data_IF_136100345621
#
_entry.id   IF_136100345621
#
_cell.length_a   1.000
_cell.length_b   1.000
_cell.length_c   1.000
_cell.angle_alpha   90.00
_cell.angle_beta   90.00
_cell.angle_gamma   90.00
#
_symmetry.space_group_name_H-M   'P 1'
#
loop_
_entity.id
_entity.type
_entity.pdbx_description
1 polymer ?
#
# COMPACT_ATOMS: atom_id res chain seq x y z
N UNK A 1 12.95 -74.56 -12.13
CA UNK A 1 14.04 -74.13 -11.39
C UNK A 1 15.24 -73.30 -12.09
N UNK A 2 15.01 -71.72 -13.04
CA UNK A 2 15.58 -70.78 -12.28
C UNK A 2 16.89 -70.72 -11.26
N UNK A 3 17.72 -70.58 -11.98
CA UNK A 3 18.73 -69.57 -11.24
C UNK A 3 19.46 -69.24 -12.04
N UNK A 4 20.15 -68.37 -13.44
CA UNK A 4 21.41 -67.40 -13.24
C UNK A 4 21.19 -66.03 -13.62
N UNK A 5 21.62 -65.10 -12.80
CA UNK A 5 21.50 -63.61 -12.82
C UNK A 5 22.86 -63.27 -13.38
N UNK A 6 23.02 -62.52 -14.08
CA UNK A 6 24.05 -61.77 -14.25
C UNK A 6 23.84 -60.83 -15.35
N UNK A 7 23.34 -59.72 -15.60
CA UNK A 7 23.60 -59.14 -16.70
C UNK A 7 23.31 -57.22 -16.09
N UNK A 8 24.54 -56.71 -16.90
CA UNK A 8 24.53 -55.36 -16.36
C UNK A 8 23.50 -54.49 -17.24
N UNK A 9 22.91 -53.06 -16.82
CA UNK A 9 22.76 -51.85 -17.73
C UNK A 9 21.93 -50.89 -17.34
N UNK A 10 22.64 -49.57 -17.95
CA UNK A 10 21.83 -48.26 -17.67
C UNK A 10 21.04 -47.53 -16.63
N UNK A 11 22.16 -47.22 -15.63
CA UNK A 11 21.60 -45.41 -15.73
C UNK A 11 20.92 -44.79 -16.68
N UNK A 12 20.07 -44.62 -16.85
CA UNK A 12 18.78 -43.09 -16.69
C UNK A 12 16.83 -43.69 -16.15
N UNK A 13 16.23 -42.24 -15.52
CA UNK A 13 15.79 -42.24 -15.21
C UNK A 13 15.33 -42.98 -13.37
N UNK A 14 15.59 -41.85 -12.60
CA UNK A 14 14.89 -41.41 -11.66
C UNK A 14 15.49 -40.90 -10.90
N UNK A 15 15.30 -39.39 -11.40
CA UNK A 15 15.36 -38.62 -9.76
C UNK A 15 14.39 -37.19 -10.05
N UNK A 16 13.22 -38.02 -10.33
CA UNK A 16 11.71 -37.76 -10.06
C UNK A 16 11.65 -36.78 -8.25
N UNK A 17 12.27 -35.17 -8.29
CA UNK A 17 12.72 -34.52 -7.28
C UNK A 17 11.04 -34.22 -6.98
N UNK A 18 10.47 -34.42 -6.20
CA UNK A 18 8.89 -34.66 -5.94
C UNK A 18 9.55 -32.60 -4.91
N UNK A 19 9.49 -32.01 -5.77
CA UNK A 19 9.16 -30.53 -5.32
C UNK A 19 7.92 -30.52 -4.55
N UNK A 20 8.16 -30.10 -3.38
CA UNK A 20 6.96 -30.13 -2.38
C UNK A 20 6.12 -28.33 -2.30
N UNK A 21 4.69 -28.55 -3.11
CA UNK A 21 4.06 -27.39 -3.29
C UNK A 21 3.51 -26.24 -2.50
N UNK A 22 4.70 -26.27 -1.78
CA UNK A 22 4.72 -24.82 -0.48
C UNK A 22 5.65 -24.13 -0.81
N UNK A 23 6.10 -23.61 -2.03
CA UNK A 23 6.71 -22.56 -2.48
C UNK A 23 5.83 -21.19 -3.14
N UNK A 24 5.36 -20.34 -2.52
CA UNK A 24 4.37 -19.19 -3.47
C UNK A 24 4.66 -18.99 -4.56
N UNK A 25 6.14 -19.39 -4.82
CA UNK A 25 6.12 -18.30 -5.82
C UNK A 25 7.09 -19.36 -7.20
N UNK A 26 5.78 -19.98 -7.65
CA UNK A 26 5.89 -21.00 -9.14
C UNK A 26 5.18 -20.18 -10.35
N UNK A 27 6.45 -19.91 -11.16
CA UNK A 27 6.14 -19.29 -12.41
C UNK A 27 6.42 -20.58 -13.34
N UNK A 28 5.17 -21.20 -13.98
CA UNK A 28 5.08 -21.91 -14.87
C UNK A 28 6.00 -22.02 -16.27
N UNK A 29 7.51 -22.82 -16.88
CA UNK A 29 8.61 -22.20 -17.20
C UNK A 29 7.75 -22.55 -18.74
N UNK A 30 6.60 -22.83 -19.05
CA UNK A 30 5.84 -22.72 -20.48
C UNK A 30 4.60 -21.87 -20.34
N UNK A 31 4.71 -20.54 -19.15
CA UNK A 31 3.46 -19.51 -19.41
C UNK A 31 3.67 -18.22 -19.51
N UNK A 32 5.57 -18.03 -20.23
CA UNK A 32 6.22 -16.58 -20.05
C UNK A 32 6.96 -16.37 -20.79
N UNK A 33 7.41 -15.33 -21.52
CA UNK A 33 8.38 -14.90 -22.90
C UNK A 33 9.64 -15.35 -21.88
N UNK A 34 10.20 -16.20 -23.08
CA UNK A 34 11.55 -16.55 -22.92
C UNK A 34 12.59 -15.47 -22.08
N UNK A 35 13.10 -15.80 -20.74
CA UNK A 35 13.93 -14.28 -20.08
C UNK A 35 14.42 -14.14 -21.00
N UNK A 36 14.99 -13.00 -21.37
CA UNK A 36 16.17 -12.41 -22.53
C UNK A 36 17.01 -13.27 -21.41
N UNK A 37 18.09 -13.71 -22.21
CA UNK A 37 19.31 -13.70 -21.74
C UNK A 37 19.82 -13.10 -20.61
N UNK A 38 19.63 -12.71 -19.55
CA UNK A 38 20.38 -11.79 -18.69
C UNK A 38 21.38 -12.59 -18.93
N UNK A 39 22.48 -12.00 -19.24
CA UNK A 39 24.17 -12.68 -18.38
C UNK A 39 23.78 -12.99 -17.48
N UNK A 40 24.34 -14.69 -17.06
CA UNK A 40 24.74 -14.86 -15.69
C UNK A 40 25.85 -14.37 -15.49
N UNK A 41 25.68 -12.61 -15.32
CA UNK A 41 26.81 -11.75 -14.27
C UNK A 41 26.89 -12.66 -13.24
N UNK A 42 27.82 -13.71 -12.74
CA UNK A 42 27.98 -14.08 -11.35
C UNK A 42 28.26 -12.52 -10.92
N UNK A 43 27.20 -13.06 -9.81
CA UNK A 43 27.42 -11.62 -9.14
C UNK A 43 28.89 -11.10 -8.50
N UNK A 44 28.71 -9.69 -8.70
CA UNK A 44 30.39 -9.32 -9.47
C UNK A 44 31.18 -9.92 -7.97
N UNK A 45 32.18 -11.13 -8.74
CA UNK A 45 33.23 -11.18 -8.16
C UNK A 45 34.02 -10.35 -7.56
N UNK A 46 34.35 -9.48 -6.77
CA UNK A 46 34.18 -8.13 -6.17
C UNK A 46 35.27 -7.79 -6.89
N UNK A 47 35.41 -6.85 -7.45
CA UNK A 47 37.05 -6.57 -8.48
C UNK A 47 38.12 -5.74 -7.35
N UNK A 48 38.28 -6.18 -6.10
CA UNK A 48 38.49 -5.64 -4.79
C UNK A 48 38.88 -7.04 -4.40
N UNK A 49 40.35 -6.50 -3.62
CA UNK A 49 40.98 -7.79 -3.12
C UNK A 49 40.37 -8.51 -1.62
N UNK A 50 41.14 -9.36 -1.42
CA UNK A 50 39.62 -9.74 -0.58
C UNK A 50 39.69 -9.05 1.07
N UNK A 51 40.61 -8.76 1.28
CA UNK A 51 41.14 -8.22 2.57
C UNK A 51 40.22 -6.23 2.69
N UNK A 52 40.08 -5.72 1.15
CA UNK A 52 39.23 -4.35 0.79
C UNK A 52 37.86 -5.15 0.51
N UNK A 53 37.43 -6.36 0.06
CA UNK A 53 36.27 -6.65 0.19
C UNK A 53 35.25 -7.09 1.42
N UNK A 54 35.60 -7.26 2.37
CA UNK A 54 35.69 -7.36 3.67
C UNK A 54 35.42 -6.35 4.19
N UNK A 55 36.30 -5.27 4.53
CA UNK A 55 35.99 -3.92 5.03
C UNK A 55 34.86 -3.17 4.20
N UNK A 56 34.49 -3.69 2.69
CA UNK A 56 33.62 -3.15 2.35
C UNK A 56 32.42 -3.21 2.51
N UNK A 57 32.30 -4.70 2.70
CA UNK A 57 30.84 -5.24 3.32
C UNK A 57 30.79 -4.92 4.82
N UNK A 58 31.68 -5.01 5.62
CA UNK A 58 31.54 -4.41 6.78
C UNK A 58 30.85 -3.24 7.14
N UNK A 59 31.33 -2.06 6.02
CA UNK A 59 30.96 -1.30 5.81
C UNK A 59 29.12 -0.70 5.48
N UNK A 60 29.16 -1.88 4.75
CA UNK A 60 28.13 -1.50 3.81
C UNK A 60 26.63 -2.39 5.27
N UNK A 61 27.15 -3.47 5.85
CA UNK A 61 26.89 -4.01 7.47
C UNK A 61 25.94 -2.77 7.97
N UNK A 62 27.02 -2.08 8.74
CA UNK A 62 27.03 -0.88 9.56
C UNK A 62 26.24 -0.34 8.94
N UNK A 63 26.04 0.79 8.35
CA UNK A 63 26.11 1.49 7.01
C UNK A 63 23.98 0.60 7.19
N UNK A 64 24.08 -0.30 6.46
CA UNK A 64 22.65 -1.05 6.74
C UNK A 64 21.58 -1.16 7.93
N UNK A 65 22.48 -1.54 8.70
CA UNK A 65 22.35 -1.65 10.58
C UNK A 65 21.86 -0.10 10.88
N UNK A 66 22.48 0.50 10.64
CA UNK A 66 22.08 2.30 10.83
C UNK A 66 21.04 2.58 10.55
N UNK A 67 20.59 2.17 8.92
CA UNK A 67 19.36 2.64 8.33
C UNK A 67 18.27 2.18 8.96
N UNK A 68 18.18 0.68 9.55
CA UNK A 68 17.68 0.08 9.75
C UNK A 68 17.06 0.40 11.17
N UNK A 69 18.56 0.54 12.02
CA UNK A 69 17.82 1.40 13.33
C UNK A 69 16.93 2.79 13.13
N UNK A 70 17.60 3.50 12.05
CA UNK A 70 16.86 4.84 11.76
C UNK A 70 15.61 4.45 11.39
N UNK A 71 15.44 3.82 10.85
CA UNK A 71 14.33 3.10 9.93
C UNK A 71 13.38 2.57 11.30
N UNK A 72 13.72 2.09 12.36
CA UNK A 72 13.03 1.23 13.37
C UNK A 72 13.23 2.19 14.56
N UNK A 73 13.97 3.39 14.58
CA UNK A 73 14.04 4.71 15.64
C UNK A 73 12.92 5.57 15.10
N UNK A 74 12.40 6.00 14.04
CA UNK A 74 11.02 6.67 14.16
C UNK A 74 9.93 5.17 13.99
N UNK A 75 8.94 5.89 14.73
CA UNK A 75 7.31 4.60 15.18
C UNK A 75 7.08 5.01 13.15
N UNK A 76 6.85 3.69 12.92
CA UNK A 76 6.31 3.52 11.19
C UNK A 76 5.21 4.67 11.09
N UNK A 77 5.57 5.04 10.47
CA UNK A 77 5.10 6.48 9.93
C UNK A 77 3.37 6.05 10.05
N UNK A 78 2.38 6.79 11.43
CA UNK A 78 1.38 6.37 11.85
C UNK A 78 0.29 6.37 10.53
N UNK A 79 0.58 6.90 10.06
CA UNK A 79 0.06 6.34 8.23
C UNK A 79 0.01 4.82 7.47
N UNK A 80 0.78 4.44 7.75
CA UNK A 80 1.13 3.00 7.19
C UNK A 80 0.49 1.66 7.83
N UNK A 81 -0.09 2.24 9.28
CA UNK A 81 -0.40 1.46 10.47
C UNK A 81 -1.65 1.41 10.33
N UNK A 82 -2.19 2.58 9.86
CA UNK A 82 -4.12 3.46 9.84
C UNK A 82 -4.39 2.70 8.10
N UNK A 83 -3.44 2.72 7.34
CA UNK A 83 -3.63 2.05 5.95
C UNK A 83 -4.09 0.81 6.14
N UNK A 84 -3.34 -0.21 6.74
CA UNK A 84 -3.42 -1.58 7.60
C UNK A 84 -4.67 -2.07 7.69
N UNK A 85 -4.98 -1.07 8.48
CA UNK A 85 -6.31 -1.52 9.66
C UNK A 85 -7.64 -1.17 8.75
N UNK A 86 -7.46 0.62 8.00
CA UNK A 86 -8.17 0.66 7.36
C UNK A 86 -8.92 -0.36 6.41
N UNK A 87 -7.81 -0.81 5.65
CA UNK A 87 -8.47 -2.04 4.39
C UNK A 87 -9.08 -3.01 4.97
N UNK A 88 -8.62 -3.63 5.99
CA UNK A 88 -9.66 -4.20 6.48
C UNK A 88 -10.98 -4.30 7.04
N UNK A 89 -10.95 -3.02 7.46
CA UNK A 89 -12.27 -2.52 7.55
C UNK A 89 -12.89 -1.78 6.63
N UNK A 90 -12.38 -2.10 5.41
CA UNK A 90 -13.36 -1.41 4.11
C UNK A 90 -14.65 -2.25 4.31
N UNK A 91 -15.56 -1.33 3.77
CA UNK A 91 -17.22 -2.12 4.14
C UNK A 91 -17.38 -2.06 5.36
N UNK A 92 -16.94 -1.68 6.30
CA UNK A 92 -17.36 -2.23 7.28
C UNK A 92 -17.76 -0.71 8.24
N UNK A 93 -19.01 -0.63 9.02
CA UNK A 93 -19.00 0.20 9.87
C UNK A 93 -18.10 0.35 11.21
N UNK A 94 -17.29 1.60 11.47
CA UNK A 94 -16.70 1.80 12.70
C UNK A 94 -17.08 3.22 12.96
N UNK A 95 -16.58 3.27 14.26
CA UNK A 95 -16.63 4.66 15.13
C UNK A 95 -15.54 5.09 15.02
N UNK A 96 -14.70 6.12 14.89
CA UNK A 96 -13.84 6.93 14.82
C UNK A 96 -13.48 8.03 16.16
N UNK A 97 -12.99 8.29 16.69
CA UNK A 97 -12.68 9.18 18.02
C UNK A 97 -11.39 9.71 17.32
N UNK A 98 -11.89 11.26 17.16
CA UNK A 98 -11.13 12.49 16.82
C UNK A 98 -9.99 12.67 17.84
N UNK A 99 -8.82 13.06 17.68
CA UNK A 99 -7.87 13.33 18.64
C UNK A 99 -8.47 14.89 19.33
N UNK A 100 -9.16 15.91 18.64
CA UNK A 100 -10.55 16.45 19.54
C UNK A 100 -11.69 15.54 20.69
N UNK A 101 -11.41 14.46 20.33
CA UNK A 101 -12.17 13.99 21.55
C UNK A 101 -13.79 13.87 20.70
N UNK A 102 -13.84 14.42 19.73
CA UNK A 102 -15.32 14.34 18.91
C UNK A 102 -15.71 12.50 18.28
N UNK A 103 -16.81 12.75 18.08
CA UNK A 103 -17.26 10.69 18.01
C UNK A 103 -17.64 10.37 16.25
N UNK A 104 -17.05 9.99 15.54
CA UNK A 104 -18.03 9.79 14.03
C UNK A 104 -18.58 8.45 13.80
N UNK A 105 -19.51 8.38 13.67
CA UNK A 105 -19.81 7.01 13.26
C UNK A 105 -19.84 6.92 11.53
N UNK A 106 -19.34 5.72 10.23
CA UNK A 106 -19.35 5.62 9.50
C UNK A 106 -19.17 4.53 8.81
N UNK A 107 -19.58 3.77 7.27
CA UNK A 107 -19.35 2.83 6.86
C UNK A 107 -17.92 3.17 6.17
N UNK A 108 -16.79 2.58 6.20
CA UNK A 108 -15.91 2.85 5.71
C UNK A 108 -15.76 2.58 4.15
N UNK A 109 -15.67 3.50 3.24
CA UNK A 109 -15.47 3.23 2.03
C UNK A 109 -14.41 3.49 1.11
N UNK A 110 -12.97 3.56 1.17
CA UNK A 110 -12.32 4.73 1.01
C UNK A 110 -11.09 4.27 2.14
N UNK A 111 -9.69 3.76 1.86
CA UNK A 111 -8.97 3.70 2.61
C UNK A 111 -7.59 4.55 1.73
N UNK A 112 -7.14 5.72 1.50
CA UNK A 112 -6.41 7.09 0.75
C UNK A 112 -4.57 6.39 1.75
N UNK A 113 -3.57 7.35 1.36
CA UNK A 113 -2.37 7.14 1.37
C UNK A 113 -2.39 7.88 3.03
N UNK A 114 -2.94 8.92 3.40
CA UNK A 114 -3.25 9.73 4.27
C UNK A 114 -4.45 10.08 4.81
N UNK A 115 -5.47 9.43 4.20
CA UNK A 115 -6.73 9.37 5.15
C UNK A 115 -7.93 8.52 4.53
N UNK A 116 -8.81 8.52 5.75
CA UNK A 116 -9.65 7.60 5.13
C UNK A 116 -11.32 8.44 4.84
N UNK A 117 -12.15 7.74 4.39
CA UNK A 117 -13.52 7.89 3.96
C UNK A 117 -14.90 7.29 4.73
N UNK A 118 -15.30 7.96 5.21
CA UNK A 118 -16.57 7.55 5.80
C UNK A 118 -17.32 7.82 5.53
N UNK A 119 -18.88 7.05 4.99
CA UNK A 119 -20.07 7.14 4.65
C UNK A 119 -21.05 6.83 5.24
N UNK A 120 -21.91 8.15 6.07
CA UNK A 120 -23.68 7.62 6.12
C UNK A 120 -24.28 8.02 5.17
N UNK A 121 -25.68 7.70 5.64
CA UNK A 121 -26.80 7.71 4.24
C UNK A 121 -27.20 9.24 3.66
N UNK A 122 -26.68 10.21 4.60
CA UNK A 122 -26.84 11.73 4.22
C UNK A 122 -25.43 12.27 3.78
N UNK A 123 -23.97 11.96 4.28
CA UNK A 123 -22.98 12.64 4.69
C UNK A 123 -21.66 11.77 4.21
N UNK A 124 -21.17 12.35 3.91
CA UNK A 124 -19.41 12.00 3.59
C UNK A 124 -18.79 12.63 4.38
N UNK A 125 -17.54 11.62 5.87
CA UNK A 125 -16.66 12.12 6.56
C UNK A 125 -15.36 11.77 5.84
N UNK A 126 -14.18 12.60 5.70
CA UNK A 126 -13.20 12.49 5.40
C UNK A 126 -12.08 13.23 6.38
N UNK A 127 -11.46 11.83 6.98
CA UNK A 127 -10.67 11.79 8.19
C UNK A 127 -9.25 11.91 7.16
N UNK A 128 -8.28 12.64 7.81
CA UNK A 128 -6.66 12.68 7.89
C UNK A 128 -6.20 11.78 8.67
N UNK A 129 -5.19 11.13 8.47
CA UNK A 129 -5.19 9.72 9.48
C UNK A 129 -3.99 10.60 11.12
N UNK A 130 -3.60 11.51 10.71
CA UNK A 130 -3.38 12.52 11.90
C UNK A 130 -3.88 13.30 12.76
N UNK A 131 -5.80 12.92 12.50
CA UNK A 131 -6.16 13.23 13.32
C UNK A 131 -7.32 12.11 13.82
N UNK A 132 -6.66 11.25 14.01
CA UNK A 132 -7.54 9.49 14.55
C UNK A 132 -6.71 9.80 15.66
N UNK A 133 -7.72 9.41 16.64
CA UNK A 133 -7.08 8.84 17.96
C UNK A 133 -7.44 7.38 17.74
N UNK A 134 -8.10 6.84 17.68
CA UNK A 134 -8.85 5.54 18.32
C UNK A 134 -10.04 5.25 17.47
N UNK A 135 -10.15 3.89 16.49
CA UNK A 135 -11.12 3.32 15.47
C UNK A 135 -11.80 2.36 16.21
N UNK A 136 -13.19 2.33 15.97
CA UNK A 136 -13.64 0.88 17.34
C UNK A 136 -14.55 0.34 15.76
N UNK A 137 -14.98 -0.95 15.38
CA UNK A 137 -15.44 -1.90 14.36
C UNK A 137 -16.75 -1.28 15.28
N UNK A 138 -17.86 -0.72 14.78
CA UNK A 138 -19.57 -1.07 14.88
C UNK A 138 -20.56 -1.62 14.47
N UNK A 139 -21.11 -2.05 15.39
CA UNK A 139 -22.37 -3.24 14.84
C UNK A 139 -21.69 -4.91 14.99
N UNK A 140 -22.93 -5.29 15.17
CA UNK A 140 -22.72 -6.93 15.29
C UNK A 140 -22.57 -7.72 13.54
N UNK A 141 -21.52 -8.30 13.31
CA UNK A 141 -21.29 -8.85 11.72
C UNK A 141 -20.64 -7.95 10.78
N UNK A 142 -19.68 -7.94 10.94
CA UNK A 142 -18.84 -7.48 9.30
C UNK A 142 -18.66 -8.85 8.81
N UNK A 143 -18.77 -9.52 8.07
CA UNK A 143 -18.82 -10.29 6.85
C UNK A 143 -17.15 -9.78 6.47
N UNK A 144 -16.33 -10.27 7.21
CA UNK A 144 -15.05 -10.19 6.67
C UNK A 144 -14.99 -10.57 5.02
N UNK A 145 -14.28 -9.29 3.86
CA UNK A 145 -13.28 -9.90 2.96
C UNK A 145 -13.65 -8.76 1.44
N UNK A 146 -12.68 -8.35 1.61
CA UNK A 146 -11.68 -8.25 0.26
C UNK A 146 -10.99 -9.12 0.45
N UNK A 147 -10.90 -10.14 -0.77
CA UNK A 147 -9.85 -10.92 -1.48
C UNK A 147 -8.88 -10.24 -1.61
N UNK A 148 -7.16 -10.00 -1.57
CA UNK A 148 -5.97 -9.24 -1.85
C UNK A 148 -6.36 -8.73 -3.20
N UNK A 149 -6.52 -8.10 -4.00
CA UNK A 149 -6.70 -7.67 -5.29
C UNK A 149 -5.63 -8.27 -6.51
N UNK A 150 -4.40 -8.79 -5.53
CA UNK A 150 -3.45 -9.13 -6.15
C UNK A 150 -3.60 -10.93 -5.68
N UNK A 151 -4.06 -11.43 -5.61
CA UNK A 151 -4.27 -12.92 -4.67
C UNK A 151 -3.95 -13.82 -6.30
N UNK A 152 -4.57 -13.35 -6.99
CA UNK A 152 -4.75 -14.06 -8.09
C UNK A 152 -4.35 -14.19 -9.34
N UNK A 153 -3.15 -13.27 -9.27
CA UNK A 153 -2.25 -12.77 -10.63
C UNK A 153 -1.79 -13.89 -11.16
N UNK A 154 -1.94 -13.19 -12.65
CA UNK A 154 -0.95 -14.41 -13.84
C UNK A 154 0.53 -14.44 -13.05
N UNK A 155 1.56 -15.28 -13.54
CA UNK A 155 2.76 -15.50 -13.10
C UNK A 155 3.83 -14.38 -13.53
N UNK A 156 3.36 -14.36 -14.70
CA UNK A 156 4.22 -13.50 -15.57
C UNK A 156 4.00 -12.26 -15.34
N UNK A 157 2.44 -12.05 -15.04
CA UNK A 157 2.51 -10.90 -14.20
C UNK A 157 2.59 -10.09 -12.84
N UNK A 158 3.27 -11.31 -12.29
CA UNK A 158 3.55 -11.54 -11.05
C UNK A 158 5.36 -11.53 -11.14
N UNK A 159 5.46 -11.83 -11.84
CA UNK A 159 6.92 -11.58 -12.28
C UNK A 159 7.60 -10.47 -13.26
N UNK A 160 6.49 -9.71 -13.74
CA UNK A 160 6.82 -8.26 -14.31
C UNK A 160 6.72 -7.49 -12.71
N UNK A 161 5.93 -7.14 -12.26
CA UNK A 161 5.43 -6.67 -11.09
C UNK A 161 7.11 -7.01 -9.99
N UNK A 162 7.56 -7.66 -10.03
CA UNK A 162 8.95 -8.35 -8.90
C UNK A 162 10.08 -7.81 -9.66
N UNK A 163 9.91 -8.32 -10.99
CA UNK A 163 11.27 -7.27 -11.38
C UNK A 163 11.66 -6.33 -11.94
N UNK A 164 10.14 -5.82 -12.32
CA UNK A 164 10.06 -4.65 -13.33
C UNK A 164 9.03 -3.72 -12.61
N UNK A 165 8.93 -3.67 -11.21
CA UNK A 165 8.01 -3.03 -10.39
C UNK A 165 7.62 -2.12 -10.92
N UNK A 166 8.76 -0.78 -11.41
CA UNK A 166 8.75 0.69 -10.92
C UNK A 166 8.24 1.15 -12.45
N UNK A 167 8.40 0.00 -13.70
CA UNK A 167 7.74 0.38 -15.18
C UNK A 167 6.26 -0.05 -15.06
N UNK A 168 6.22 -1.31 -14.41
CA UNK A 168 4.57 -1.71 -14.43
C UNK A 168 3.61 -1.22 -13.78
N UNK A 169 3.70 -0.97 -12.92
CA UNK A 169 3.10 0.01 -11.48
C UNK A 169 2.97 1.82 -12.31
N UNK A 170 3.79 1.96 -12.51
CA UNK A 170 4.08 3.47 -13.26
C UNK A 170 2.71 3.70 -14.61
N UNK A 171 2.88 2.35 -15.50
CA UNK A 171 2.26 2.44 -16.74
C UNK A 171 0.40 2.40 -16.66
N UNK A 172 0.15 1.71 -15.31
CA UNK A 172 -1.28 1.25 -15.23
C UNK A 172 -1.69 2.31 -13.87
N UNK A 173 -2.86 3.43 -14.08
CA UNK A 173 -3.39 4.07 -13.12
C UNK A 173 -3.65 3.23 -12.02
N UNK A 174 -4.19 2.48 -11.70
CA UNK A 174 -5.12 1.15 -10.95
C UNK A 174 -3.75 0.51 -10.41
N UNK A 175 -2.89 0.53 -10.74
CA UNK A 175 -1.54 -0.50 -9.63
C UNK A 175 -0.70 0.72 -9.19
N UNK A 176 -0.83 1.97 -9.58
CA UNK A 176 -0.67 3.11 -9.16
C UNK A 176 -1.46 3.46 -7.71
N UNK A 177 -2.62 3.34 -7.98
CA UNK A 177 -3.30 3.58 -6.83
C UNK A 177 -3.64 2.22 -5.62
N UNK A 178 -3.11 0.94 -6.66
CA UNK A 178 -3.18 -0.46 -5.30
C UNK A 178 -1.93 0.24 -4.32
N UNK A 179 -0.47 0.31 -5.03
CA UNK A 179 0.51 0.14 -4.70
C UNK A 179 0.78 1.94 -3.97
N UNK A 180 0.30 2.78 -4.18
CA UNK A 180 0.76 4.17 -3.93
C UNK A 180 -0.31 4.57 -3.13
N UNK A 181 -1.87 4.08 -3.30
CA UNK A 181 -2.72 5.20 -3.11
C UNK A 181 -2.84 6.77 -3.27
N UNK A 182 -4.59 6.72 -3.21
CA UNK A 182 -4.50 8.14 -3.79
C UNK A 182 -4.55 9.29 -1.86
N UNK A 183 -3.32 10.37 -2.49
CA UNK A 183 -3.23 11.26 -1.37
C UNK A 183 -4.61 12.07 -1.27
N UNK A 184 -4.93 12.77 -0.18
CA UNK A 184 -5.62 13.40 0.25
C UNK A 184 -6.26 14.58 -0.86
N UNK A 185 -5.03 15.59 -1.13
CA UNK A 185 -5.12 16.49 -2.01
C UNK A 185 -5.61 16.27 -3.69
N UNK A 186 -5.28 14.73 -4.25
CA UNK A 186 -5.85 14.43 -5.29
C UNK A 186 -7.24 14.30 -5.25
N UNK A 187 -7.53 13.47 -4.09
CA UNK A 187 -8.75 13.13 -4.17
C UNK A 187 -10.10 14.08 -3.80
N UNK A 188 -9.63 14.98 -3.26
CA UNK A 188 -10.13 16.68 -2.92
C UNK A 188 -10.93 17.47 -4.69
N UNK A 189 -9.64 16.95 -5.22
CA UNK A 189 -10.22 17.47 -7.06
C UNK A 189 -11.35 17.02 -7.12
N UNK A 190 -12.14 15.49 -6.75
CA UNK A 190 -12.90 15.36 -6.88
C UNK A 190 -14.60 16.26 -6.44
N UNK A 191 -14.03 17.37 -5.73
CA UNK A 191 -15.10 17.65 -5.01
C UNK A 191 -14.61 19.34 -5.31
N UNK A 192 -14.20 19.99 -6.24
CA UNK A 192 -13.89 21.28 -6.65
C UNK A 192 -15.15 21.82 -7.39
N UNK A 193 -15.61 22.84 -7.01
CA UNK A 193 -17.01 24.10 -7.36
C UNK A 193 -17.83 22.97 -6.61
N UNK A 194 -17.61 21.90 -5.27
CA UNK A 194 -18.58 21.57 -4.55
C UNK A 194 -18.81 22.56 -3.00
N UNK A 195 -19.92 22.58 -2.64
CA UNK A 195 -20.32 22.91 -1.08
C UNK A 195 -19.54 21.94 -0.39
N UNK A 196 -18.80 22.42 0.26
CA UNK A 196 -17.76 21.15 1.58
C UNK A 196 -18.02 21.84 3.23
N UNK A 197 -17.81 21.81 3.66
CA UNK A 197 -17.47 22.06 5.33
C UNK A 197 -16.37 21.51 6.03
N UNK A 198 -15.55 22.23 6.33
CA UNK A 198 -14.27 21.98 6.53
C UNK A 198 -14.25 22.17 8.47
N UNK A 199 -13.72 21.58 9.62
CA UNK A 199 -13.45 21.73 10.45
C UNK A 199 -11.47 21.71 11.15
N UNK A 200 -11.18 22.72 11.59
CA UNK A 200 -10.08 23.75 11.81
C UNK A 200 -10.23 24.24 13.41
N UNK A 201 -9.29 23.47 14.30
CA UNK A 201 -9.37 24.05 15.36
C UNK A 201 -10.43 24.56 16.15
N UNK A 202 -11.44 23.41 16.20
CA UNK A 202 -12.87 23.66 16.90
C UNK A 202 -13.97 24.70 15.89
N UNK A 203 -13.24 25.15 14.87
CA UNK A 203 -14.01 25.86 13.92
C UNK A 203 -14.76 25.21 13.15
N UNK A 204 -16.18 25.66 12.27
CA UNK A 204 -16.03 24.87 11.03
C UNK A 204 -16.39 26.06 10.41
N UNK A 205 -15.64 25.86 9.20
CA UNK A 205 -15.77 26.92 7.88
C UNK A 205 -16.46 26.13 7.07
N UNK A 206 -17.72 26.61 6.38
CA UNK A 206 -18.44 26.21 4.99
C UNK A 206 -18.21 26.94 4.05
N UNK A 207 -18.58 26.45 2.83
CA UNK A 207 -18.08 27.17 1.38
C UNK A 207 -18.01 26.50 0.21
N UNK A 208 -17.75 27.15 -0.98
CA UNK A 208 -17.75 26.35 -2.24
C UNK A 208 -16.08 25.92 -2.30
N UNK A 209 -15.83 24.94 -2.32
CA UNK A 209 -14.62 24.37 -3.04
C UNK A 209 -14.36 24.97 -4.50
N UNK A 210 -13.42 25.95 -4.20
CA UNK A 210 -12.20 26.39 -5.60
C UNK A 210 -11.72 26.28 -6.51
N UNK A 211 -10.39 26.10 -5.11
CA UNK A 211 -9.48 25.44 -5.81
C UNK A 211 -8.06 24.45 -5.06
N UNK A 212 -7.91 23.10 -5.61
CA UNK A 212 -6.89 22.15 -4.57
C UNK A 212 -5.76 22.08 -4.87
N UNK A 213 -4.54 23.00 -4.29
CA UNK A 213 -3.10 22.74 -4.06
C UNK A 213 -2.68 21.89 -3.56
N UNK A 214 -1.15 21.66 -3.65
CA UNK A 214 -0.36 20.50 -3.31
C UNK A 214 -0.78 20.23 -1.61
N UNK A 215 -0.14 21.58 -0.81
CA UNK A 215 -0.68 21.65 0.56
C UNK A 215 -1.95 22.40 0.87
N UNK A 216 -3.06 22.75 0.54
CA UNK A 216 -3.72 24.02 0.62
C UNK A 216 -5.36 23.75 -0.15
N UNK A 217 -6.09 23.84 0.58
CA UNK A 217 -7.77 24.54 -0.43
C UNK A 217 -7.86 25.54 -0.20
N UNK A 218 -8.68 26.00 -0.96
CA UNK A 218 -9.32 27.86 -1.32
C UNK A 218 -11.03 27.33 -1.38
N UNK A 219 -11.30 27.96 -0.27
CA UNK A 219 -12.91 28.24 -0.37
C UNK A 219 -13.76 29.28 -0.40
N UNK A 220 -14.33 29.79 -1.04
CA UNK A 220 -14.89 31.11 -1.39
C UNK A 220 -16.46 30.63 -0.31
N UNK A 221 -16.29 31.45 0.83
CA UNK A 221 -17.42 31.59 1.80
C UNK A 221 -17.82 33.40 1.99
N UNK A 222 -19.10 33.36 1.58
CA UNK A 222 -19.32 34.96 1.58
C UNK A 222 -19.01 35.45 0.52
N UNK A 223 -18.85 34.62 -0.62
CA UNK A 223 -18.18 36.11 -1.83
C UNK A 223 -16.51 36.15 -1.49
N UNK A 224 -15.60 36.31 -0.38
CA UNK A 224 -14.65 36.08 0.09
C UNK A 224 -13.57 34.59 -0.54
N UNK A 225 -12.50 34.95 -0.97
CA UNK A 225 -11.27 33.42 -1.04
C UNK A 225 -10.81 33.19 0.00
N UNK A 226 -11.13 31.69 0.98
CA UNK A 226 -10.21 31.88 2.13
C UNK A 226 -9.56 30.38 1.50
N UNK A 227 -7.96 30.28 1.86
CA UNK A 227 -7.14 29.58 1.85
C UNK A 227 -6.84 28.83 3.08
N UNK A 228 -7.14 27.35 2.87
CA UNK A 228 -6.91 27.04 3.74
C UNK A 228 -5.45 25.42 4.07
N UNK A 229 -4.71 25.36 4.81
CA UNK A 229 -3.66 24.11 4.63
C UNK A 229 -4.39 22.97 5.12
N UNK A 230 -4.08 22.38 4.02
CA UNK A 230 -4.81 20.63 4.41
C UNK A 230 -4.35 19.99 6.20
N UNK A 231 -3.01 20.55 6.10
CA UNK A 231 -2.44 20.18 7.96
C UNK A 231 -3.12 20.29 8.94
N UNK A 232 -3.96 21.47 8.50
CA UNK A 232 -4.80 22.40 9.69
C UNK A 232 -6.14 21.65 9.96
N UNK A 233 -6.24 20.56 8.95
CA UNK A 233 -7.59 20.29 8.73
C UNK A 233 -8.13 18.94 9.54
N UNK A 234 -9.25 19.05 10.37
CA UNK A 234 -9.71 18.03 11.03
C UNK A 234 -10.27 16.95 10.58
N UNK A 235 -11.27 17.61 9.84
CA UNK A 235 -12.65 17.12 9.05
C UNK A 235 -12.61 17.21 7.65
N UNK A 236 -13.30 16.79 6.49
CA UNK A 236 -14.33 17.46 5.65
C UNK A 236 -15.71 16.86 6.41
N UNK A 237 -16.44 17.74 6.23
CA UNK A 237 -17.86 16.81 5.43
C UNK A 237 -18.54 17.33 4.53
N UNK A 238 -18.95 16.77 3.55
CA UNK A 238 -19.99 16.51 2.55
C UNK A 238 -21.49 16.04 2.49
N UNK A 239 -22.24 16.88 2.29
CA UNK A 239 -23.52 16.35 1.73
C UNK A 239 -23.51 15.36 0.34
N UNK A 240 -23.89 13.99 0.72
CA UNK A 240 -24.17 13.22 -1.07
C UNK A 240 -25.11 13.93 -1.55
#
# INVERSE_FOLDING_TARGET
MKKENHEEISSDEKVQKKFDKESYFFIPVQCCPDRYPSPNIPSPTSCLPQEDLERVIEKIRAANELLLDLALGEERLPDETYQKVFDGLIGLRVEITALSGETCEGKVSLSGYDFVVLRNEEKVFIYPYSQIDIVKPFGRFADPYDDPELREIDPCFRRELTFNFGDVVSSSPELIHLFFRMRLNIYLLVYEEKHIQVQIDGQTIEGQMKKVDKESISLEVAGQLTTISIVKIKLFTLNN
#
